data_IF_177656917488
#
_entry.id   IF_177656917488
#
_cell.length_a   1.000
_cell.length_b   1.000
_cell.length_c   1.000
_cell.angle_alpha   90.00
_cell.angle_beta   90.00
_cell.angle_gamma   90.00
#
_symmetry.space_group_name_H-M   'P 1'
#
loop_
_entity.id
_entity.type
_entity.pdbx_description
1 polymer ?
#
# COMPACT_ATOMS: atom_id res chain seq x y z
N UNK A 1 -3.67 -11.66 20.74
CA UNK A 1 -3.79 -9.78 20.86
C UNK A 1 -5.09 -9.33 21.40
N UNK A 2 -5.79 -8.59 22.33
CA UNK A 2 -7.21 -8.64 22.64
C UNK A 2 -7.54 -7.14 22.20
N UNK A 3 -8.28 -6.72 20.80
CA UNK A 3 -9.03 -5.40 21.36
C UNK A 3 -10.24 -5.82 22.37
N UNK A 4 -9.76 -4.87 23.21
CA UNK A 4 -10.93 -3.80 24.12
C UNK A 4 -11.40 -2.66 23.62
N UNK A 5 -12.38 -2.88 23.24
CA UNK A 5 -13.97 -2.23 22.69
C UNK A 5 -15.06 -1.44 23.02
N UNK A 6 -15.27 -0.18 23.64
CA UNK A 6 -16.27 -0.08 24.61
C UNK A 6 -17.28 0.13 23.40
N UNK A 7 -18.25 -0.88 23.48
CA UNK A 7 -19.60 -0.50 22.65
C UNK A 7 -19.41 -0.87 21.21
N UNK A 8 -20.56 -1.22 20.80
CA UNK A 8 -20.83 -1.97 19.54
C UNK A 8 -20.75 -1.56 18.21
N UNK A 9 -20.11 0.13 18.58
CA UNK A 9 -19.83 0.68 16.93
C UNK A 9 -18.45 0.48 16.77
N UNK A 10 -17.94 0.42 18.13
CA UNK A 10 -16.16 0.13 17.97
C UNK A 10 -16.19 -1.62 17.39
N UNK A 11 -16.60 -2.14 17.73
CA UNK A 11 -16.73 -3.58 17.25
C UNK A 11 -17.16 -3.69 15.71
N UNK A 12 -17.71 -2.69 15.32
CA UNK A 12 -18.34 -2.35 13.96
C UNK A 12 -17.30 -1.44 12.77
N UNK A 13 -16.77 -0.84 13.77
CA UNK A 13 -15.87 -0.55 12.90
C UNK A 13 -14.25 -1.17 13.05
N UNK A 14 -14.06 -1.92 13.76
CA UNK A 14 -12.94 -2.64 13.38
C UNK A 14 -13.23 -3.60 12.18
N UNK A 15 -14.08 -4.31 12.59
CA UNK A 15 -14.29 -5.19 11.32
C UNK A 15 -14.29 -4.82 10.04
N UNK A 16 -15.02 -3.38 9.94
CA UNK A 16 -14.88 -2.55 8.51
C UNK A 16 -13.61 -2.11 7.98
N UNK A 17 -12.64 -1.92 8.89
CA UNK A 17 -12.21 -1.29 8.85
C UNK A 17 -10.28 -2.76 8.77
N UNK A 18 -10.35 -3.88 8.94
CA UNK A 18 -9.90 -5.12 9.06
C UNK A 18 -10.51 -5.55 7.44
N UNK A 19 -11.41 -5.14 6.97
CA UNK A 19 -12.10 -5.58 6.13
C UNK A 19 -10.96 -4.92 4.56
N UNK A 20 -10.94 -3.84 4.92
CA UNK A 20 -10.16 -3.04 3.86
C UNK A 20 -8.81 -3.77 3.51
N UNK A 21 -7.85 -4.13 4.66
CA UNK A 21 -6.72 -4.70 4.64
C UNK A 21 -7.03 -6.18 3.71
N UNK A 22 -7.75 -7.00 4.52
CA UNK A 22 -7.93 -8.28 3.87
C UNK A 22 -8.73 -8.63 2.79
N UNK A 23 -9.88 -7.65 2.15
CA UNK A 23 -10.19 -7.88 0.82
C UNK A 23 -9.46 -7.20 -0.38
N UNK A 24 -8.73 -6.13 0.21
CA UNK A 24 -7.60 -5.04 -0.57
C UNK A 24 -6.69 -6.19 -0.79
N UNK A 25 -5.87 -6.38 0.21
CA UNK A 25 -4.55 -7.87 -0.08
C UNK A 25 -5.16 -8.42 -0.72
N UNK A 26 -6.10 -9.45 -1.07
CA UNK A 26 -7.31 -10.12 -1.60
C UNK A 26 -6.65 -10.46 -2.70
N UNK A 27 -7.17 -8.82 -3.68
CA UNK A 27 -7.35 -8.62 -4.49
C UNK A 27 -6.47 -8.28 -5.37
N UNK A 28 -5.52 -7.25 -4.64
CA UNK A 28 -3.93 -7.24 -4.85
C UNK A 28 -3.32 -8.48 -5.51
N UNK A 29 -3.74 -9.43 -4.32
CA UNK A 29 -2.92 -10.55 -5.21
C UNK A 29 -3.31 -11.38 -5.96
N UNK A 30 -4.77 -11.22 -6.13
CA UNK A 30 -5.05 -11.65 -8.08
C UNK A 30 -4.55 -10.82 -8.94
N UNK A 31 -4.19 -9.40 -9.15
CA UNK A 31 -3.33 -9.22 -9.96
C UNK A 31 -2.20 -9.76 -9.62
N UNK A 32 -0.96 -9.27 -8.72
CA UNK A 32 -0.25 -9.58 -8.94
C UNK A 32 0.11 -11.36 -9.70
N UNK A 33 -0.35 -12.01 -8.86
CA UNK A 33 -0.01 -13.70 -9.65
C UNK A 33 -0.75 -13.48 -10.91
N UNK A 34 -2.18 -13.07 -11.39
CA UNK A 34 -2.19 -13.16 -12.88
C UNK A 34 -1.26 -12.86 -13.72
N UNK A 35 -0.67 -11.57 -13.33
CA UNK A 35 0.45 -11.68 -14.80
C UNK A 35 1.66 -12.41 -14.31
N UNK A 36 2.09 -12.43 -13.36
CA UNK A 36 3.16 -13.59 -12.84
C UNK A 36 2.73 -14.78 -13.27
N UNK A 37 1.79 -15.29 -13.42
CA UNK A 37 1.91 -16.71 -13.91
C UNK A 37 1.43 -16.65 -15.26
N UNK A 38 1.07 -15.92 -15.98
CA UNK A 38 0.81 -15.58 -17.40
C UNK A 38 2.15 -15.61 -18.13
N UNK A 39 3.28 -14.84 -17.32
CA UNK A 39 4.65 -14.74 -18.10
C UNK A 39 6.15 -15.78 -17.32
N UNK A 40 5.72 -17.00 -16.08
CA UNK A 40 5.77 -18.01 -16.17
C UNK A 40 7.05 -17.66 -14.55
N UNK A 41 6.66 -16.50 -14.14
CA UNK A 41 7.29 -16.35 -13.01
C UNK A 41 6.31 -16.37 -11.63
N UNK A 42 5.60 -17.15 -11.20
CA UNK A 42 4.87 -17.29 -9.79
C UNK A 42 5.23 -17.49 -9.15
N UNK A 43 6.12 -18.45 -8.92
CA UNK A 43 7.15 -19.43 -8.37
C UNK A 43 8.14 -18.05 -7.77
N UNK A 44 8.27 -17.03 -8.73
CA UNK A 44 10.12 -16.22 -8.30
C UNK A 44 8.97 -15.48 -7.96
N UNK A 45 8.01 -14.74 -8.01
CA UNK A 45 7.09 -13.75 -7.51
C UNK A 45 6.76 -14.33 -6.11
N UNK A 46 6.30 -15.01 -6.27
CA UNK A 46 5.80 -15.44 -4.59
C UNK A 46 7.08 -15.87 -3.38
N UNK A 47 7.97 -16.29 -4.05
CA UNK A 47 9.37 -16.42 -3.56
C UNK A 47 9.61 -15.02 -2.70
N UNK A 48 9.79 -14.06 -3.44
CA UNK A 48 10.08 -13.02 -3.81
C UNK A 48 9.75 -11.99 -2.49
N UNK A 49 8.03 -12.05 -2.58
CA UNK A 49 7.31 -11.33 -1.79
C UNK A 49 7.13 -11.78 -0.04
N UNK A 50 7.27 -13.30 -0.29
CA UNK A 50 7.24 -13.86 0.75
C UNK A 50 8.36 -13.48 1.48
N UNK A 51 9.71 -13.69 1.33
CA UNK A 51 10.98 -13.09 1.66
C UNK A 51 10.82 -11.92 2.49
N UNK A 52 10.48 -11.16 1.74
CA UNK A 52 10.08 -9.10 1.68
C UNK A 52 9.26 -9.70 3.26
N UNK A 53 8.11 -10.02 3.32
CA UNK A 53 7.60 -10.07 4.28
C UNK A 53 7.73 -10.87 5.06
N UNK A 54 7.98 -12.41 5.53
CA UNK A 54 8.97 -12.53 6.63
C UNK A 54 10.44 -12.52 7.23
N UNK A 55 10.88 -11.54 6.62
CA UNK A 55 11.95 -11.31 7.17
C UNK A 55 12.39 -10.28 8.14
N UNK A 56 10.95 -9.22 8.96
CA UNK A 56 11.10 -8.81 9.65
C UNK A 56 9.08 -8.83 10.49
N UNK A 57 9.46 -8.43 11.60
CA UNK A 57 7.59 -7.95 12.14
C UNK A 57 6.85 -7.66 11.33
N UNK A 58 5.61 -8.05 10.79
CA UNK A 58 4.76 -7.24 9.78
C UNK A 58 4.70 -5.83 10.48
N UNK A 59 4.71 -5.43 11.83
CA UNK A 59 4.24 -4.07 12.28
C UNK A 59 5.20 -3.31 11.40
N UNK A 60 6.46 -3.70 11.51
CA UNK A 60 7.85 -3.07 10.94
C UNK A 60 7.33 -2.32 9.18
N UNK A 61 6.92 -3.65 8.74
CA UNK A 61 6.39 -3.44 7.38
C UNK A 61 5.33 -2.31 7.12
N UNK A 62 4.58 -2.15 7.65
CA UNK A 62 3.46 -1.35 7.80
C UNK A 62 4.28 -0.13 8.42
N UNK A 63 5.12 -0.03 8.68
CA UNK A 63 5.78 1.35 9.10
C UNK A 63 6.88 1.99 8.05
N UNK A 64 7.68 1.18 7.37
CA UNK A 64 8.19 1.53 6.43
C UNK A 64 7.61 1.41 5.30
N UNK A 65 6.44 1.09 5.13
CA UNK A 65 5.54 0.92 3.49
C UNK A 65 4.90 2.31 3.67
N UNK A 66 4.18 2.88 4.91
CA UNK A 66 3.91 4.10 4.80
C UNK A 66 4.59 5.60 4.81
N UNK A 67 5.72 5.60 5.50
CA UNK A 67 6.81 6.20 6.01
C UNK A 67 7.16 6.49 4.62
N UNK A 68 7.54 5.34 4.28
CA UNK A 68 8.50 5.64 2.77
C UNK A 68 7.24 6.07 1.90
N UNK A 69 6.35 6.50 1.68
CA UNK A 69 5.32 7.43 0.67
C UNK A 69 5.64 8.78 0.76
N UNK A 70 6.07 9.27 2.11
CA UNK A 70 6.39 10.72 2.34
C UNK A 70 7.24 11.21 1.23
N UNK A 71 8.19 10.14 1.19
CA UNK A 71 9.64 11.02 0.39
C UNK A 71 9.62 10.41 -1.20
N UNK A 72 8.97 9.33 -1.82
CA UNK A 72 8.53 8.84 -2.59
C UNK A 72 7.41 8.59 -3.36
N UNK A 73 6.49 9.52 -3.04
CA UNK A 73 4.77 9.09 -3.93
C UNK A 73 5.50 9.60 -5.45
N UNK A 74 5.94 10.83 -5.24
CA UNK A 74 5.70 11.33 -7.18
C UNK A 74 6.87 10.48 -7.99
N UNK A 75 7.98 10.39 -7.39
CA UNK A 75 8.58 8.93 -7.91
C UNK A 75 8.06 7.50 -8.26
N UNK A 76 7.00 7.14 -7.26
CA UNK A 76 6.17 5.74 -7.29
C UNK A 76 5.35 5.74 -8.39
N UNK A 77 4.83 7.51 -8.24
CA UNK A 77 3.85 7.47 -9.28
C UNK A 77 3.99 7.41 -11.28
N UNK A 78 5.41 7.51 -11.01
CA UNK A 78 5.62 7.55 -12.39
C UNK A 78 6.42 5.98 -12.67
N UNK A 79 6.85 5.18 -11.70
CA UNK A 79 6.74 4.10 -11.71
C UNK A 79 6.04 3.10 -11.84
N UNK A 80 4.47 3.60 -11.24
CA UNK A 80 3.05 2.64 -11.49
C UNK A 80 2.30 3.13 -12.98
N UNK A 81 2.88 4.42 -14.05
CA UNK A 81 2.80 4.41 -14.86
C UNK A 81 3.11 3.41 -15.96
N UNK A 82 4.47 3.25 -16.01
CA UNK A 82 4.99 2.16 -16.30
C UNK A 82 4.30 0.59 -15.94
N UNK A 83 4.32 0.63 -14.87
CA UNK A 83 3.73 -0.75 -14.38
C UNK A 83 2.45 -1.28 -15.74
N UNK A 84 1.40 0.24 -15.65
CA UNK A 84 0.21 0.00 -16.14
C UNK A 84 0.43 -0.34 -17.79
N UNK A 85 1.37 0.32 -18.16
CA UNK A 85 1.98 -0.21 -19.40
C UNK A 85 2.24 -1.48 -19.63
N UNK A 86 2.65 -2.08 -18.61
CA UNK A 86 3.56 -3.38 -18.81
C UNK A 86 2.16 -4.28 -18.60
N UNK A 87 1.49 -4.12 -17.75
CA UNK A 87 0.06 -4.94 -17.65
C UNK A 87 -0.88 -4.97 -19.36
N UNK A 88 -0.77 -3.68 -19.39
CA UNK A 88 -1.51 -3.69 -20.41
C UNK A 88 -0.99 -4.03 -21.83
N UNK A 89 0.40 -4.61 -21.78
CA UNK A 89 0.62 -4.98 -23.00
C UNK A 89 0.80 -6.60 -22.82
N UNK A 90 0.66 -7.18 -21.41
CA UNK A 90 0.43 -8.52 -21.18
C UNK A 90 -1.19 -8.72 -20.95
N UNK A 91 -2.01 -7.73 -21.49
CA UNK A 91 -3.51 -8.06 -21.47
C UNK A 91 -3.95 -8.52 -20.08
N UNK A 92 -3.91 -8.30 -19.10
CA UNK A 92 -4.21 -8.06 -17.57
C UNK A 92 -4.78 -7.05 -16.77
N UNK A 93 -5.30 -7.26 -16.29
CA UNK A 93 -6.30 -6.27 -15.54
C UNK A 93 -5.82 -5.42 -14.41
N UNK A 94 -5.82 -4.18 -14.72
CA UNK A 94 -5.19 -3.10 -14.06
C UNK A 94 -5.65 -2.26 -12.83
N UNK A 95 -6.83 -2.83 -12.59
CA UNK A 95 -7.83 -2.10 -11.54
C UNK A 95 -7.50 -1.95 -10.43
N UNK A 96 -6.27 -2.85 -9.49
CA UNK A 96 -5.69 -2.28 -8.63
C UNK A 96 -4.53 -1.64 -8.24
N UNK A 97 -3.61 -1.96 -9.63
CA UNK A 97 -2.69 -0.74 -9.99
C UNK A 97 -3.01 0.57 -10.32
N UNK A 98 -3.88 0.91 -10.69
CA UNK A 98 -4.33 2.08 -11.33
C UNK A 98 -4.92 2.80 -10.03
N UNK A 99 -5.82 1.98 -8.98
CA UNK A 99 -6.15 2.51 -7.93
C UNK A 99 -4.62 2.92 -6.99
N UNK A 100 -3.79 2.12 -6.87
CA UNK A 100 -2.89 2.56 -6.22
C UNK A 100 -1.60 3.24 -6.82
N UNK A 101 -1.72 3.54 -8.37
CA UNK A 101 -0.97 4.74 -8.99
C UNK A 101 -1.37 6.10 -8.32
N UNK A 102 -3.20 6.19 -8.75
CA UNK A 102 -4.13 7.12 -8.25
C UNK A 102 -4.23 7.62 -6.45
N UNK A 103 -3.68 6.53 -6.20
CA UNK A 103 -3.95 7.11 -4.37
C UNK A 103 -2.16 7.47 -4.19
N UNK A 104 -1.44 7.51 -5.00
CA UNK A 104 -0.01 7.93 -4.78
C UNK A 104 -0.09 9.17 -5.34
N UNK A 105 -0.44 9.63 -6.34
CA UNK A 105 -1.25 10.80 -6.66
C UNK A 105 -1.69 11.87 -5.52
N UNK A 106 -2.51 11.31 -5.22
CA UNK A 106 -3.20 11.76 -3.83
C UNK A 106 -2.06 11.90 -3.08
N UNK A 107 -1.06 11.12 -2.51
CA UNK A 107 -0.29 11.69 -1.44
C UNK A 107 0.54 12.57 -2.15
N UNK A 108 1.23 12.64 -2.94
CA UNK A 108 1.70 13.86 -3.97
C UNK A 108 1.51 15.02 -4.24
N UNK A 109 0.22 14.92 -4.16
CA UNK A 109 -0.98 16.70 -3.87
C UNK A 109 -0.53 16.84 -2.76
N UNK A 110 -1.10 15.90 -1.69
CA UNK A 110 -1.11 16.22 -0.21
C UNK A 110 0.49 16.86 0.42
N UNK A 111 1.38 17.12 0.04
CA UNK A 111 2.44 17.75 -0.11
C UNK A 111 3.36 16.97 1.45
N UNK A 112 3.00 15.59 1.65
CA UNK A 112 3.62 14.88 2.65
C UNK A 112 4.89 15.69 3.12
N UNK A 113 5.91 15.80 1.83
CA UNK A 113 7.52 15.43 1.76
C UNK A 113 7.68 17.08 2.51
N UNK A 114 7.11 17.84 1.70
CA UNK A 114 7.27 19.38 2.07
C UNK A 114 6.84 19.26 3.60
N UNK A 115 5.88 19.09 4.20
CA UNK A 115 5.12 18.84 5.60
C UNK A 115 6.26 18.39 6.61
N UNK A 116 7.13 17.07 5.65
CA UNK A 116 8.25 16.49 6.79
C UNK A 116 9.19 17.09 6.75
N UNK A 117 9.41 18.38 5.64
CA UNK A 117 10.67 19.47 5.60
C UNK A 117 11.87 18.15 4.80
N UNK A 118 11.16 17.39 3.74
CA UNK A 118 12.30 16.40 3.52
C UNK A 118 12.62 15.43 3.95
N UNK A 119 12.12 15.03 4.86
CA UNK A 119 12.38 13.58 5.54
C UNK A 119 11.40 12.93 6.00
N UNK A 120 12.18 11.53 5.87
CA UNK A 120 11.08 10.70 6.27
C UNK A 120 10.79 10.72 7.71
N UNK A 121 9.52 10.47 8.13
CA UNK A 121 8.90 10.34 9.71
C UNK A 121 9.58 9.23 9.94
N UNK A 122 9.34 9.08 11.50
CA UNK A 122 9.83 7.50 12.03
C UNK A 122 8.91 6.64 12.10
N UNK A 123 7.45 7.19 12.36
CA UNK A 123 6.48 6.53 12.13
C UNK A 123 5.46 6.76 11.60
N UNK A 124 4.58 5.44 11.16
CA UNK A 124 3.55 5.81 10.36
C UNK A 124 2.28 6.68 10.67
N UNK A 125 2.30 6.32 12.35
CA UNK A 125 1.62 7.92 13.52
C UNK A 125 1.60 8.88 12.95
N UNK A 126 2.69 9.60 12.73
CA UNK A 126 2.85 10.86 12.48
C UNK A 126 2.51 11.24 10.61
N UNK A 127 2.74 10.39 10.49
CA UNK A 127 2.19 10.42 9.00
C UNK A 127 0.63 10.82 8.92
N UNK A 128 -0.06 9.93 9.48
CA UNK A 128 -1.81 9.85 9.62
C UNK A 128 -2.09 10.90 10.26
N UNK A 129 -1.26 11.43 11.13
CA UNK A 129 -2.00 12.72 12.12
C UNK A 129 -1.56 14.16 11.12
N UNK A 130 -0.83 13.77 10.14
CA UNK A 130 -0.73 15.18 9.19
C UNK A 130 -1.69 14.83 8.20
N UNK A 131 -2.00 13.55 7.77
CA UNK A 131 -3.38 13.61 6.69
C UNK A 131 -4.20 14.02 7.44
N UNK A 132 -4.74 13.50 7.89
CA UNK A 132 -5.93 13.55 8.82
C UNK A 132 -6.13 15.18 9.88
N UNK A 133 -5.58 15.68 10.26
CA UNK A 133 -4.58 16.99 10.51
C UNK A 133 -4.66 17.98 10.09
N UNK A 134 -4.62 17.76 8.48
CA UNK A 134 -3.76 19.06 7.76
C UNK A 134 -5.44 19.86 7.17
N UNK A 135 -5.16 21.23 6.79
CA UNK A 135 -6.61 21.81 6.42
C UNK A 135 -6.48 22.32 4.84
#
# INVERSE_FOLDING_TARGET
LDFVSEGAGDATNIKFIRSIFTKGLSTLLHEVMEVAEKLDLDETITASITNTIDKEPFENVINRLITGNVLHAERRVKEMDNVLEFLNENEVDTLMTKATRDKLQLLTNSKLKEQFDGEAPQTWKQVMEKINHSD
#
